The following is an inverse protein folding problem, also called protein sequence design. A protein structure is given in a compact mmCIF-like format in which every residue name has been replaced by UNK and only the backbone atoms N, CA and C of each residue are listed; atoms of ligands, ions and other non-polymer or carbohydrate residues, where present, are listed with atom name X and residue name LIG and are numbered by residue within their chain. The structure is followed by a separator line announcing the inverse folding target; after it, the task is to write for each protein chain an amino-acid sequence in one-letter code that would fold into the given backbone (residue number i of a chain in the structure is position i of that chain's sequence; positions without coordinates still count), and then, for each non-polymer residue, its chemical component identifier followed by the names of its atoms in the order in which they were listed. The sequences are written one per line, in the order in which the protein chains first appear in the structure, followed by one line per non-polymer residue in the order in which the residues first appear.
data_IF_927166027744
#
_entry.id   IF_927166027744
#
_cell.length_a   1.000
_cell.length_b   1.000
_cell.length_c   1.000
_cell.angle_alpha   90.00
_cell.angle_beta   90.00
_cell.angle_gamma   90.00
#
_symmetry.space_group_name_H-M   'P 1'
#
loop_
_entity.id
_entity.type
_entity.pdbx_description
1 polymer ?
#
# COMPACT_ATOMS: atom_id res chain seq x y z
N UNK A 1 10.37 -5.25 70.35
CA UNK A 1 11.12 -4.74 69.24
C UNK A 1 10.83 -5.56 67.75
N UNK A 2 9.85 -4.31 67.45
CA UNK A 2 9.33 -5.53 66.20
C UNK A 2 10.18 -4.85 65.18
N UNK A 3 10.54 -5.03 64.42
CA UNK A 3 11.30 -4.82 63.12
C UNK A 3 10.51 -5.27 61.67
N UNK A 4 9.97 -3.87 61.35
CA UNK A 4 9.15 -3.95 60.05
C UNK A 4 10.09 -3.77 58.66
N UNK A 5 10.26 -4.79 58.07
CA UNK A 5 10.53 -5.02 56.86
C UNK A 5 9.65 -4.30 55.91
N UNK A 6 10.50 -3.20 54.75
CA UNK A 6 10.55 -2.46 53.72
C UNK A 6 10.46 -3.65 52.94
N UNK A 7 9.63 -3.90 52.13
CA UNK A 7 9.95 -5.00 50.71
C UNK A 7 9.38 -3.48 49.89
N UNK A 8 10.59 -3.54 49.22
CA UNK A 8 10.44 -2.27 47.74
C UNK A 8 9.92 -3.44 46.95
N UNK A 9 8.73 -2.81 46.24
CA UNK A 9 8.47 -3.37 45.03
C UNK A 9 8.77 -2.39 43.77
N UNK A 10 9.96 -2.81 43.17
CA UNK A 10 10.33 -2.45 42.21
C UNK A 10 9.24 -2.76 41.42
N UNK A 11 8.30 -1.78 40.72
CA UNK A 11 7.35 -2.55 39.66
C UNK A 11 8.67 -1.69 38.47
N UNK A 12 9.09 -2.68 37.72
CA UNK A 12 10.02 -2.50 36.72
C UNK A 12 8.70 -2.10 35.02
N UNK A 13 8.47 -1.12 35.16
CA UNK A 13 7.72 -0.39 33.81
C UNK A 13 8.37 -1.22 32.34
N UNK A 14 8.43 -1.89 32.45
CA UNK A 14 8.13 -3.26 31.05
C UNK A 14 7.53 -2.43 30.28
N UNK A 15 8.36 -1.23 29.16
CA UNK A 15 7.99 -0.24 28.51
C UNK A 15 7.44 -1.47 27.70
N UNK A 16 6.27 -2.19 27.14
CA UNK A 16 5.66 -2.77 26.25
C UNK A 16 5.68 -2.38 24.54
N UNK A 17 7.32 -2.12 24.11
CA UNK A 17 7.08 -2.18 22.63
C UNK A 17 6.45 -3.25 21.96
N UNK A 18 5.04 -2.29 21.83
CA UNK A 18 4.09 -3.35 20.91
C UNK A 18 4.49 -3.40 19.77
N UNK A 19 5.48 -4.18 19.03
CA UNK A 19 5.94 -4.43 17.49
C UNK A 19 4.79 -4.25 16.88
N UNK A 20 3.74 -3.04 16.36
CA UNK A 20 3.13 -2.90 15.86
C UNK A 20 3.04 -3.77 14.15
N UNK A 21 3.02 -5.04 14.29
CA UNK A 21 2.48 -6.16 13.14
C UNK A 21 1.84 -5.63 12.23
N UNK A 22 2.73 -4.65 11.29
CA UNK A 22 2.00 -4.77 10.40
C UNK A 22 0.75 -6.02 9.36
N UNK A 23 -0.09 -5.03 8.82
CA UNK A 23 -0.77 -6.36 8.19
C UNK A 23 -0.38 -7.64 7.37
N UNK A 24 -1.00 -8.93 7.55
CA UNK A 24 -0.87 -10.13 7.44
C UNK A 24 -0.73 -10.20 5.68
N UNK A 25 0.19 -11.11 4.91
CA UNK A 25 0.23 -10.96 3.41
C UNK A 25 -1.26 -11.54 3.18
N UNK A 26 -1.87 -12.35 3.86
CA UNK A 26 -2.98 -12.88 3.27
C UNK A 26 -4.35 -12.02 4.05
N UNK A 27 -4.00 -11.17 5.16
CA UNK A 27 -5.13 -9.86 4.93
C UNK A 27 -4.93 -8.64 3.96
N UNK A 28 -3.75 -8.54 3.46
CA UNK A 28 -3.61 -8.24 2.61
C UNK A 28 -4.44 -8.48 1.14
N UNK A 29 -4.37 -9.74 0.74
CA UNK A 29 -4.77 -10.04 -0.14
C UNK A 29 -6.27 -10.38 -0.41
N UNK A 30 -7.18 -10.55 0.81
CA UNK A 30 -8.56 -10.40 1.13
C UNK A 30 -8.75 -8.74 0.99
N UNK A 31 -8.06 -7.90 1.11
CA UNK A 31 -8.65 -6.47 1.69
C UNK A 31 -8.80 -5.86 0.14
N UNK A 32 -7.27 -6.67 -0.69
CA UNK A 32 -7.30 -6.05 -2.35
C UNK A 32 -8.46 -6.48 -3.30
N UNK A 33 -8.66 -8.09 -2.52
CA UNK A 33 -9.82 -8.59 -3.54
C UNK A 33 -10.76 -7.82 -3.14
N UNK A 34 -11.62 -7.87 -1.88
CA UNK A 34 -12.49 -6.76 -1.50
C UNK A 34 -13.00 -5.39 -2.68
N UNK A 35 -11.68 -4.51 -2.23
CA UNK A 35 -11.68 -3.62 -3.22
C UNK A 35 -11.47 -3.66 -4.29
N UNK A 36 -11.04 -4.46 -5.01
CA UNK A 36 -11.71 -4.47 -6.78
C UNK A 36 -12.44 -5.04 -7.10
N UNK A 37 -13.03 -6.31 -6.12
CA UNK A 37 -14.22 -6.66 -6.32
C UNK A 37 -15.08 -5.31 -6.80
N UNK A 38 -15.68 -4.92 -5.67
CA UNK A 38 -16.34 -3.64 -5.86
C UNK A 38 -15.86 -2.45 -6.93
N UNK A 39 -14.69 -2.13 -7.73
CA UNK A 39 -14.37 -1.27 -8.50
C UNK A 39 -14.70 -2.34 -9.48
N UNK A 40 -14.70 -3.23 -10.03
CA UNK A 40 -14.82 -4.09 -10.69
C UNK A 40 -16.34 -4.15 -11.29
N UNK A 41 -17.24 -4.16 -10.32
CA UNK A 41 -18.72 -4.02 -10.35
C UNK A 41 -19.31 -2.96 -10.41
N UNK A 42 -18.70 -1.46 -10.38
CA UNK A 42 -18.99 -0.33 -10.13
C UNK A 42 -18.30 0.03 -11.66
N UNK A 43 -17.43 -0.37 -11.81
CA UNK A 43 -16.99 0.40 -13.28
C UNK A 43 -16.93 -0.16 -14.43
N UNK A 44 -18.17 -1.30 -14.31
CA UNK A 44 -17.94 -2.46 -15.25
C UNK A 44 -16.78 -3.27 -15.76
N UNK A 45 -15.96 -3.58 -14.99
CA UNK A 45 -14.68 -3.76 -15.94
C UNK A 45 -14.21 -5.26 -16.59
N UNK A 46 -14.23 -5.18 -17.61
CA UNK A 46 -13.28 -6.94 -18.20
C UNK A 46 -13.07 -7.85 -17.13
N UNK A 47 -13.10 -9.06 -17.29
CA UNK A 47 -12.26 -10.09 -16.77
C UNK A 47 -10.87 -9.34 -16.31
N UNK A 48 -10.07 -8.87 -17.96
CA UNK A 48 -8.69 -9.05 -18.12
C UNK A 48 -8.24 -7.61 -17.11
N UNK A 49 -8.98 -6.63 -17.14
CA UNK A 49 -9.09 -5.49 -16.37
C UNK A 49 -9.00 -5.28 -14.79
N UNK A 50 -10.13 -6.54 -14.15
CA UNK A 50 -10.51 -7.19 -12.86
C UNK A 50 -9.03 -7.49 -12.24
N UNK A 51 -7.66 -8.29 -13.21
CA UNK A 51 -7.15 -9.13 -12.64
C UNK A 51 -5.89 -7.98 -12.70
N UNK A 52 -6.03 -7.28 -13.94
CA UNK A 52 -4.90 -6.32 -13.82
C UNK A 52 -4.94 -5.03 -12.39
N UNK A 53 -6.32 -4.55 -12.06
CA UNK A 53 -6.83 -3.65 -11.34
C UNK A 53 -6.22 -4.48 -9.74
N UNK A 54 -6.68 -5.78 -9.59
CA UNK A 54 -6.23 -6.84 -8.81
C UNK A 54 -4.74 -6.47 -7.71
N UNK A 55 -3.98 -6.62 -8.88
CA UNK A 55 -2.22 -6.45 -8.86
C UNK A 55 -2.04 -5.20 -8.55
N UNK A 56 -2.68 -4.26 -8.96
CA UNK A 56 -2.02 -2.60 -8.69
C UNK A 56 -2.74 -2.58 -7.46
N UNK A 57 -3.70 -3.02 -6.83
CA UNK A 57 -4.51 -2.66 -5.54
C UNK A 57 -3.60 -3.38 -4.61
N UNK A 58 -2.87 -4.55 -4.96
CA UNK A 58 -2.17 -5.88 -4.22
C UNK A 58 -0.70 -4.71 -3.93
N UNK A 59 -0.14 -4.12 -4.99
CA UNK A 59 1.13 -3.36 -4.81
C UNK A 59 1.07 -2.48 -3.65
N UNK A 60 -0.15 -1.35 -3.75
CA UNK A 60 -0.78 -0.45 -3.21
C UNK A 60 -0.46 -0.67 -1.68
N UNK A 61 -1.84 -1.77 -1.56
CA UNK A 61 -1.92 -2.20 0.04
C UNK A 61 -0.43 -3.04 0.62
N UNK A 62 0.28 -3.90 -0.14
CA UNK A 62 1.46 -4.11 0.57
C UNK A 62 2.34 -3.29 0.48
N UNK A 63 2.40 -2.20 -0.13
CA UNK A 63 3.06 -1.05 0.10
C UNK A 63 3.08 -0.37 1.59
N UNK A 64 1.54 0.28 1.73
CA UNK A 64 1.30 0.55 2.81
C UNK A 64 0.69 0.25 4.24
N UNK A 65 0.89 -0.84 4.08
CA UNK A 65 0.41 -2.30 5.02
C UNK A 65 1.31 -1.69 6.49
N UNK A 66 2.56 -1.55 5.95
CA UNK A 66 3.35 -1.22 7.41
C UNK A 66 3.31 0.75 8.23
N UNK A 67 3.12 0.98 6.97
CA UNK A 67 3.49 2.81 7.64
C UNK A 67 2.16 3.58 7.68
N UNK A 68 1.06 2.71 7.77
CA UNK A 68 0.21 3.34 8.06
C UNK A 68 -0.17 3.57 9.66
N UNK A 69 0.28 2.29 10.26
CA UNK A 69 0.21 2.49 11.60
C UNK A 69 0.91 4.09 12.25
N UNK A 70 1.82 4.44 11.33
CA UNK A 70 2.60 5.64 11.75
C UNK A 70 2.21 6.98 11.27
N UNK A 71 0.83 6.76 10.12
CA UNK A 71 0.59 7.71 9.51
C UNK A 71 -0.77 8.14 10.52
N UNK A 72 -1.85 6.59 11.26
CA UNK A 72 -2.07 6.93 12.27
C UNK A 72 -2.06 7.55 13.94
N UNK A 73 -0.44 7.44 14.03
CA UNK A 73 0.31 8.23 15.22
C UNK A 73 0.44 9.66 14.61
N UNK A 74 0.31 10.08 13.39
CA UNK A 74 0.63 11.45 13.01
C UNK A 74 2.48 11.68 12.74
N UNK A 75 3.00 10.63 12.01
CA UNK A 75 4.13 11.24 11.70
C UNK A 75 3.87 11.57 10.01
N UNK A 76 4.32 12.72 9.94
CA UNK A 76 4.01 13.12 8.36
C UNK A 76 5.31 12.25 7.59
N UNK A 77 6.30 11.90 7.83
CA UNK A 77 7.35 11.29 6.25
C UNK A 77 6.24 10.13 6.15
N UNK A 78 5.38 9.23 6.97
CA UNK A 78 4.99 7.87 6.58
C UNK A 78 3.00 8.29 5.83
N UNK A 79 2.51 9.61 5.90
CA UNK A 79 1.77 10.77 5.34
C UNK A 79 2.37 10.91 4.18
N UNK A 80 3.74 11.14 3.45
CA UNK A 80 4.06 11.31 2.33
C UNK A 80 3.99 9.84 1.50
N UNK A 81 4.85 9.23 2.40
CA UNK A 81 4.82 7.51 1.36
C UNK A 81 3.46 7.21 1.39
N UNK A 82 2.47 7.34 1.94
CA UNK A 82 1.45 7.03 1.39
C UNK A 82 0.98 7.36 0.06
N UNK A 83 0.92 8.97 0.22
CA UNK A 83 0.09 9.38 -1.00
C UNK A 83 0.96 9.19 -2.05
N UNK A 84 2.64 8.85 -1.63
CA UNK A 84 3.26 9.06 -3.07
C UNK A 84 2.84 7.76 -3.53
N UNK A 85 2.19 6.47 -2.99
CA UNK A 85 2.20 5.00 -3.19
C UNK A 85 0.93 4.92 -3.66
N UNK A 86 -0.10 5.60 -3.32
CA UNK A 86 -1.37 6.23 -4.11
C UNK A 86 -1.45 7.17 -5.18
N UNK A 87 -0.49 7.89 -5.52
CA UNK A 87 -0.28 8.26 -6.75
C UNK A 87 0.15 7.24 -7.87
N UNK A 88 0.82 6.91 -7.19
CA UNK A 88 1.86 4.95 -8.25
C UNK A 88 0.77 4.39 -8.25
N UNK A 89 -0.49 4.35 -7.97
CA UNK A 89 -1.43 3.48 -7.86
C UNK A 89 -2.56 3.80 -8.68
N UNK A 90 -2.93 4.85 -8.91
CA UNK A 90 -3.60 5.75 -9.05
C UNK A 90 -3.25 5.68 -10.90
N UNK A 91 -2.27 6.53 -11.15
CA UNK A 91 -1.58 6.56 -12.51
C UNK A 91 -1.49 5.22 -13.12
N UNK A 92 -1.35 3.98 -12.08
CA UNK A 92 -1.25 2.89 -12.65
C UNK A 92 -2.97 2.19 -13.45
N UNK A 93 -3.66 2.49 -12.48
CA UNK A 93 -4.86 1.96 -12.86
C UNK A 93 -5.51 2.77 -14.14
N UNK A 94 -5.24 4.19 -14.32
CA UNK A 94 -4.94 5.14 -15.52
C UNK A 94 -5.05 4.07 -16.66
N UNK A 95 -3.66 3.59 -16.85
CA UNK A 95 -3.57 3.16 -17.93
C UNK A 95 -4.41 1.72 -18.14
N UNK A 96 -4.93 1.15 -16.94
CA UNK A 96 -5.43 -0.11 -17.46
C UNK A 96 -7.27 -0.09 -17.54
N UNK A 97 -8.24 1.21 -17.42
CA UNK A 97 -9.21 1.68 -17.11
C UNK A 97 -9.20 3.06 -18.32
N UNK A 98 -10.59 2.84 -18.99
CA UNK A 98 -10.83 3.84 -19.98
C UNK A 98 -11.14 4.86 -19.96
N UNK A 99 -11.00 6.12 -20.38
CA UNK A 99 -11.29 7.41 -19.89
C UNK A 99 -12.68 7.83 -18.79
N UNK A 100 -13.60 7.24 -19.70
CA UNK A 100 -15.02 7.05 -19.28
C UNK A 100 -14.86 6.00 -17.65
N UNK A 101 -14.18 4.75 -17.74
CA UNK A 101 -14.11 4.03 -16.12
C UNK A 101 -13.21 4.82 -15.16
N UNK A 102 -12.09 5.31 -15.82
CA UNK A 102 -11.10 6.70 -14.97
C UNK A 102 -12.45 7.84 -14.30
N UNK A 103 -12.93 8.52 -14.91
CA UNK A 103 -13.76 9.61 -14.47
C UNK A 103 -14.81 8.93 -13.59
N UNK A 104 -15.24 7.82 -13.29
CA UNK A 104 -16.12 7.44 -12.50
C UNK A 104 -15.44 7.10 -11.61
N UNK A 105 -14.20 6.12 -11.32
CA UNK A 105 -12.97 5.84 -10.86
C UNK A 105 -13.10 7.52 -9.37
N UNK A 106 -12.47 8.59 -10.43
CA UNK A 106 -12.42 9.73 -9.52
C UNK A 106 -13.84 10.14 -8.90
N UNK A 107 -14.85 9.91 -9.25
CA UNK A 107 -15.79 10.21 -9.02
C UNK A 107 -16.25 9.51 -7.29
N UNK A 108 -15.49 8.27 -7.27
CA UNK A 108 -15.44 7.40 -5.91
C UNK A 108 -14.56 7.46 -4.87
N UNK A 109 -14.52 8.24 -4.30
CA UNK A 109 -13.92 9.03 -3.52
C UNK A 109 -13.31 7.18 -2.73
N UNK A 110 -14.07 6.56 -2.05
CA UNK A 110 -13.45 5.25 -1.57
C UNK A 110 -12.61 4.08 -2.76
N UNK A 111 -12.43 4.43 -3.67
CA UNK A 111 -12.22 4.13 -5.00
C UNK A 111 -10.20 4.59 -4.91
N UNK A 112 -10.36 5.87 -5.33
CA UNK A 112 -9.37 6.53 -5.49
C UNK A 112 -8.86 7.03 -4.13
N UNK A 113 -9.13 6.90 -3.23
CA UNK A 113 -8.89 7.57 -1.94
C UNK A 113 -8.86 6.44 -0.93
N UNK A 114 -8.86 4.96 -1.01
CA UNK A 114 -9.42 3.97 -0.14
C UNK A 114 -9.21 3.69 1.54
N UNK A 115 -8.47 4.39 1.73
CA UNK A 115 -7.87 4.31 3.45
C UNK A 115 -8.15 6.14 4.06
N UNK A 116 -8.23 5.96 5.50
CA UNK A 116 -8.73 7.40 6.21
C UNK A 116 -8.22 6.54 7.31
N UNK A 117 -8.33 7.57 8.33
CA UNK A 117 -7.86 7.58 9.96
C UNK A 117 -9.23 8.24 10.48
N UNK A 118 -9.52 7.16 11.51
CA UNK A 118 -10.65 7.50 12.82
C UNK A 118 -10.55 7.07 13.83
N UNK A 119 -10.72 7.74 15.18
CA UNK A 119 -10.49 6.96 16.43
C UNK A 119 -8.82 6.45 16.41
N UNK A 120 -7.82 7.13 15.89
CA UNK A 120 -6.47 6.39 15.85
C UNK A 120 -6.52 5.40 15.24
N UNK A 121 -7.53 4.76 14.54
CA UNK A 121 -7.19 3.65 13.66
C UNK A 121 -7.37 3.52 12.30
N UNK A 122 -6.21 2.92 11.35
CA UNK A 122 -7.13 2.82 10.09
C UNK A 122 -8.09 2.02 9.28
N UNK A 123 -8.98 2.55 8.21
CA UNK A 123 -9.51 1.80 7.61
C UNK A 123 -10.06 2.05 6.41
N UNK A 124 -10.21 0.64 5.80
CA UNK A 124 -10.57 1.22 4.21
C UNK A 124 -11.91 1.28 3.86
N UNK A 125 -12.31 3.00 2.95
CA UNK A 125 -13.66 3.67 3.13
C UNK A 125 -14.78 2.62 2.19
N UNK A 126 -14.32 1.62 1.27
CA UNK A 126 -15.23 0.87 0.75
C UNK A 126 -15.97 0.22 1.82
N UNK A 127 -16.18 0.02 2.64
CA UNK A 127 -16.55 -0.68 3.98
C UNK A 127 -17.56 0.12 4.31
N UNK A 128 -17.60 1.55 4.09
CA UNK A 128 -18.56 2.28 4.51
C UNK A 128 -19.89 2.24 3.58
N UNK A 129 -19.33 1.75 2.00
CA UNK A 129 -20.48 1.66 1.11
C UNK A 129 -21.20 0.65 1.35
N UNK A 130 -19.82 -0.64 1.49
CA UNK A 130 -20.12 -2.29 1.31
C UNK A 130 -19.97 -3.07 2.76
N UNK A 131 -20.87 -2.88 3.42
CA UNK A 131 -20.51 -3.21 4.73
C UNK A 131 -20.49 -4.95 5.31
N UNK A 132 -21.32 -5.44 4.17
CA UNK A 132 -21.00 -7.13 3.80
C UNK A 132 -19.67 -7.22 3.35
N UNK A 133 -18.92 -7.50 4.14
CA UNK A 133 -17.67 -7.76 4.11
C UNK A 133 -17.36 -9.32 3.36
N UNK A 134 -18.57 -10.47 3.28
CA UNK A 134 -18.57 -11.63 2.69
C UNK A 134 -19.30 -11.59 1.50
N UNK A 135 -19.81 -10.08 0.59
CA UNK A 135 -20.84 -10.18 -0.56
C UNK A 135 -19.72 -10.16 -1.66
N UNK A 136 -19.36 -10.98 -2.73
CA UNK A 136 -18.55 -10.35 -4.06
C UNK A 136 -19.59 -11.28 -5.16
N UNK A 137 -19.03 -10.13 -5.76
CA UNK A 137 -19.71 -9.66 -7.17
C UNK A 137 -19.01 -10.77 -8.10
N UNK A 138 -18.01 -11.24 -8.17
CA UNK A 138 -17.01 -11.59 -8.95
C UNK A 138 -15.86 -12.97 -8.38
N UNK A 139 -15.54 -13.99 -9.09
CA UNK A 139 -15.15 -14.72 -8.60
C UNK A 139 -13.35 -14.36 -8.34
N UNK A 140 -12.26 -15.33 -7.66
CA UNK A 140 -11.02 -14.96 -7.43
C UNK A 140 -10.27 -14.42 -8.70
N UNK A 141 -9.99 -13.25 -8.37
CA UNK A 141 -8.81 -12.62 -9.21
C UNK A 141 -7.72 -14.10 -9.89
N UNK A 142 -7.29 -14.05 -10.79
CA UNK A 142 -6.42 -15.38 -11.49
C UNK A 142 -5.20 -15.35 -10.71
N UNK A 143 -4.60 -14.28 -10.31
CA UNK A 143 -3.22 -13.86 -9.41
C UNK A 143 -3.47 -13.79 -8.33
N UNK A 144 -4.47 -14.07 -7.72
CA UNK A 144 -5.10 -13.68 -6.22
C UNK A 144 -4.23 -14.52 -5.28
N UNK A 145 -3.43 -15.92 -5.10
CA UNK A 145 -2.64 -16.54 -4.17
C UNK A 145 -0.79 -15.96 -4.67
N UNK A 146 -0.79 -15.97 -6.06
CA UNK A 146 0.55 -16.23 -6.47
C UNK A 146 1.13 -14.85 -6.39
N UNK A 147 0.40 -13.60 -6.84
CA UNK A 147 1.08 -12.59 -7.04
C UNK A 147 1.36 -11.81 -5.73
N UNK A 148 2.81 -11.73 -6.13
CA UNK A 148 3.93 -10.93 -5.36
C UNK A 148 4.83 -9.67 -5.61
N UNK A 149 3.96 -8.83 -6.51
CA UNK A 149 4.57 -7.45 -6.53
C UNK A 149 5.48 -7.64 -8.18
N UNK A 150 4.96 -8.47 -9.04
CA UNK A 150 6.06 -8.70 -9.96
C UNK A 150 5.91 -7.12 -11.10
N UNK A 151 4.73 -6.67 -11.39
CA UNK A 151 4.44 -5.67 -11.96
C UNK A 151 4.71 -4.22 -11.08
N UNK A 152 4.91 -3.92 -10.02
CA UNK A 152 5.03 -3.25 -9.20
C UNK A 152 6.07 -1.92 -9.90
N UNK A 153 5.41 -0.77 -10.06
CA UNK A 153 6.42 0.07 -10.67
C UNK A 153 7.69 0.51 -10.64
N UNK A 154 8.32 0.89 -9.29
CA UNK A 154 9.43 0.75 -8.95
C UNK A 154 10.37 -0.07 -9.37
N UNK A 155 9.98 -1.52 -9.80
CA UNK A 155 10.65 -2.37 -10.68
C UNK A 155 10.93 -2.54 -12.14
N UNK A 156 10.14 -0.93 -12.72
CA UNK A 156 10.20 -0.79 -13.76
C UNK A 156 10.38 0.37 -14.10
N UNK A 157 11.77 0.75 -13.29
CA UNK A 157 12.16 1.91 -13.80
C UNK A 157 11.34 3.65 -13.62
N UNK A 158 10.08 3.01 -12.79
CA UNK A 158 9.35 3.86 -12.24
C UNK A 158 8.15 4.47 -13.92
N UNK A 159 8.05 3.29 -14.53
CA UNK A 159 7.08 3.29 -15.59
C UNK A 159 6.05 2.55 -15.44
N UNK A 160 4.84 2.95 -15.96
CA UNK A 160 4.01 1.95 -15.18
C UNK A 160 4.21 0.37 -16.41
N UNK A 161 3.87 -0.89 -15.57
CA UNK A 161 3.82 -1.94 -16.55
C UNK A 161 2.42 -2.15 -17.40
N UNK A 162 1.47 -1.42 -17.67
CA UNK A 162 0.25 -1.51 -17.74
C UNK A 162 0.23 -0.71 -18.88
N UNK A 163 1.08 0.49 -19.15
CA UNK A 163 1.15 1.25 -20.03
C UNK A 163 1.69 0.38 -21.13
N UNK A 164 0.09 0.99 -22.70
CA UNK A 164 0.55 0.24 -23.98
C UNK A 164 -0.61 -1.13 -23.89
N UNK A 165 -0.72 -2.15 -23.02
CA UNK A 165 -1.78 -3.17 -23.05
C UNK A 165 -3.19 -2.79 -23.10
N UNK A 166 -3.57 -1.87 -22.77
CA UNK A 166 -5.11 -1.36 -23.41
C UNK A 166 -4.67 -0.46 -24.48
N UNK A 167 -4.37 -0.79 -25.69
CA UNK A 167 -3.89 0.14 -26.70
C UNK A 167 -5.56 0.43 -27.33
N UNK A 168 -6.47 -0.32 -27.60
CA UNK A 168 -8.37 0.02 -28.06
C UNK A 168 -8.55 1.06 -27.00
N UNK A 169 -8.20 1.71 -25.76
CA UNK A 169 -8.15 2.42 -24.70
C UNK A 169 -8.39 4.09 -25.26
N UNK A 170 -9.16 4.84 -25.32
CA UNK A 170 -8.90 6.61 -25.16
C UNK A 170 -9.04 6.19 -23.84
N UNK A 171 -7.46 6.51 -23.10
CA UNK A 171 -6.94 6.41 -21.32
C UNK A 171 -7.06 8.46 -21.14
N UNK A 172 -7.28 8.50 -19.49
CA UNK A 172 -7.41 9.71 -19.57
C UNK A 172 -6.45 10.49 -19.81
N UNK A 173 -6.28 11.84 -19.62
CA UNK A 173 -5.11 12.36 -20.01
C UNK A 173 -3.83 12.61 -19.66
N UNK A 174 -4.22 12.82 -18.09
CA UNK A 174 -2.94 13.27 -17.30
C UNK A 174 -2.87 12.22 -16.00
N UNK A 175 -2.05 11.86 -15.15
CA UNK A 175 -2.54 11.52 -14.06
C UNK A 175 -2.78 12.02 -12.96
N UNK A 176 -4.54 11.49 -12.17
CA UNK A 176 -4.40 11.99 -11.57
C UNK A 176 -3.86 12.09 -9.92
N UNK A 177 -2.99 13.31 -9.02
CA UNK A 177 -2.10 13.09 -8.23
C UNK A 177 -3.02 13.83 -6.78
N UNK A 178 -2.69 12.83 -6.01
CA UNK A 178 -3.56 13.57 -4.65
C UNK A 178 -2.16 14.60 -3.68
N UNK A 179 -0.86 14.33 -3.80
CA UNK A 179 0.40 14.53 -3.76
C UNK A 179 0.70 16.17 -4.44
N UNK A 180 0.66 17.13 -3.83
CA UNK A 180 1.68 18.05 -4.63
C UNK A 180 2.79 18.30 -4.87
N UNK A 181 3.34 19.14 -5.68
CA UNK A 181 5.08 19.17 -5.32
C UNK A 181 5.63 19.85 -4.14
N UNK A 182 4.77 19.83 -3.28
CA UNK A 182 5.26 20.98 -2.11
C UNK A 182 4.91 20.17 -0.70
N UNK A 183 4.88 19.24 -0.92
CA UNK A 183 4.37 17.88 0.01
C UNK A 183 3.14 18.14 0.44
N UNK A 184 2.22 18.88 -0.31
CA UNK A 184 1.09 19.59 0.69
C UNK A 184 -0.02 18.86 -0.30
N UNK A 185 -0.71 17.63 1.03
CA UNK A 185 -2.24 16.75 0.86
C UNK A 185 -3.16 17.45 0.98
N UNK A 186 -4.03 17.88 -0.25
CA UNK A 186 -5.21 18.65 -0.59
C UNK A 186 -6.26 17.98 0.26
N UNK A 187 -6.03 16.58 0.45
CA UNK A 187 -7.20 15.82 1.10
C UNK A 187 -6.70 15.17 2.62
N UNK A 188 -5.76 15.70 2.87
CA UNK A 188 -4.79 15.40 4.49
C UNK A 188 -5.98 15.80 5.32
N UNK A 189 -7.19 16.21 5.34
CA UNK A 189 -7.87 16.85 5.96
C UNK A 189 -9.22 15.79 6.24
N UNK A 190 -9.47 15.49 5.14
CA UNK A 190 -10.97 14.54 4.87
C UNK A 190 -10.70 13.16 5.25
N UNK A 191 -8.88 12.76 4.58
CA UNK A 191 -8.76 11.40 5.09
C UNK A 191 -8.19 11.03 6.58
N UNK A 192 -7.34 12.34 6.85
CA UNK A 192 -6.70 12.29 8.44
C UNK A 192 -7.23 13.25 9.33
N UNK A 193 -8.06 13.71 9.12
CA UNK A 193 -8.44 14.78 9.99
C UNK A 193 -8.53 14.49 11.34
N UNK A 194 -9.11 13.41 11.90
CA UNK A 194 -8.49 12.88 13.40
C UNK A 194 -7.09 12.81 13.74
N UNK A 195 -6.16 12.71 13.33
CA UNK A 195 -4.83 12.59 13.31
C UNK A 195 -4.10 13.95 13.74
N UNK A 196 -3.63 14.22 14.99
CA UNK A 196 -2.45 15.31 15.45
C UNK A 196 -0.97 14.80 14.98
N UNK A 197 -0.68 15.41 13.63
CA UNK A 197 0.86 15.27 13.04
C UNK A 197 1.57 16.11 14.16
N UNK A 198 2.86 15.20 14.35
CA UNK A 198 3.45 15.73 15.19
C UNK A 198 5.02 16.32 14.41
N UNK A 199 5.34 17.21 15.18
CA UNK A 199 6.38 18.62 14.75
C UNK A 199 7.37 17.84 14.94
N UNK A 200 8.08 18.24 13.73
CA UNK A 200 9.69 17.59 12.95
C UNK A 200 9.77 16.28 12.80
N UNK A 201 8.78 15.65 12.57
CA UNK A 201 8.18 14.11 11.88
C UNK A 201 8.59 14.24 10.18
N UNK A 202 8.81 15.52 9.67
CA UNK A 202 8.97 14.95 8.01
C UNK A 202 10.25 13.99 7.80
N UNK A 203 11.35 14.03 8.50
CA UNK A 203 12.60 13.33 8.01
C UNK A 203 12.23 12.04 8.59
N UNK A 204 12.58 10.84 7.39
CA UNK A 204 12.20 9.33 8.29
C UNK A 204 13.08 8.76 8.80
N UNK A 205 12.81 8.00 9.87
CA UNK A 205 13.88 7.34 10.81
C UNK A 205 14.33 6.31 9.74
N UNK A 206 15.74 6.38 10.30
CA UNK A 206 17.05 4.91 9.57
C UNK A 206 16.23 3.45 9.34
N UNK A 207 15.49 3.51 10.85
CA UNK A 207 14.70 1.96 11.25
C UNK A 207 12.96 2.40 10.84
N UNK A 208 12.96 3.07 10.06
CA UNK A 208 11.22 2.82 9.41
C UNK A 208 11.21 1.78 8.83
N UNK A 209 10.18 1.28 8.12
CA UNK A 209 9.28 0.25 7.48
C UNK A 209 9.73 0.93 5.87
N UNK A 210 10.61 0.23 5.28
CA UNK A 210 10.82 0.16 3.53
C UNK A 210 9.91 1.07 3.33
N UNK A 211 10.56 1.82 2.27
CA UNK A 211 9.80 3.42 1.49
C UNK A 211 8.69 2.17 0.14
N UNK A 212 7.83 2.72 0.04
CA UNK A 212 7.16 2.10 -1.70
C UNK A 212 8.02 2.24 -2.40
N UNK A 213 8.34 1.31 -3.04
CA UNK A 213 9.42 1.12 -4.40
C UNK A 213 10.97 0.13 -3.78
N UNK A 214 11.09 0.40 -2.33
CA UNK A 214 12.65 0.27 -2.12
C UNK A 214 12.72 -1.29 -1.57
N UNK A 215 11.22 -1.94 -1.68
CA UNK A 215 11.91 -3.45 -1.07
C UNK A 215 12.18 -4.30 -2.01
N UNK A 216 13.97 -4.82 -1.45
CA UNK A 216 14.29 -5.74 -2.26
C UNK A 216 13.85 -7.08 -2.43
N UNK A 217 13.82 -7.65 -3.58
CA UNK A 217 13.07 -8.73 -4.62
C UNK A 217 13.17 -10.01 -3.22
N UNK A 218 12.39 -10.53 -2.65
CA UNK A 218 12.80 -11.79 -1.85
C UNK A 218 13.66 -12.76 -3.03
N UNK A 219 14.51 -12.96 -2.73
CA UNK A 219 15.12 -14.27 -3.49
C UNK A 219 15.68 -14.41 -5.13
N UNK A 220 16.78 -13.99 -5.28
CA UNK A 220 17.95 -14.78 -6.15
C UNK A 220 19.01 -14.53 -5.64
N UNK A 221 19.55 -15.57 -4.91
CA UNK A 221 20.51 -16.26 -4.20
C UNK A 221 21.11 -16.44 -5.25
N UNK A 222 21.16 -16.41 -6.32
CA UNK A 222 22.35 -17.07 -7.37
C UNK A 222 23.85 -16.80 -7.08
N UNK A 223 23.73 -18.26 -6.32
CA UNK A 223 25.74 -18.61 -6.35
C UNK A 223 26.11 -18.97 -7.73
N UNK A 224 26.51 -17.37 -8.01
CA UNK A 224 27.51 -18.04 -9.34
C UNK A 224 28.63 -19.00 -9.18
N UNK A 225 28.20 -20.38 -9.76
CA UNK A 225 29.63 -21.67 -9.59
C UNK A 225 31.13 -20.54 -10.06
N UNK A 226 32.10 -20.55 -9.38
CA UNK A 226 33.05 -20.17 -9.83
C UNK A 226 34.07 -21.26 -10.71
N UNK A 227 33.92 -20.67 -11.77
CA UNK A 227 34.62 -21.51 -12.98
C UNK A 227 36.05 -21.11 -12.59
N UNK A 228 36.80 -21.98 -11.84
CA UNK A 228 38.57 -21.96 -11.69
C UNK A 228 39.11 -22.80 -13.56
N UNK A 229 40.04 -21.63 -14.29
CA UNK A 229 40.83 -21.70 -14.92
C UNK A 229 41.54 -22.62 -14.39
N UNK A 230 42.17 -23.62 -15.43
CA UNK A 230 43.24 -24.66 -14.99
C UNK A 230 44.68 -23.73 -15.38
N UNK A 231 45.69 -23.62 -15.04
CA UNK A 231 46.81 -22.73 -15.53
C UNK A 231 47.49 -23.72 -16.51
N UNK A 232 47.71 -23.55 -17.72
CA UNK A 232 48.84 -24.49 -18.47
C UNK A 232 50.23 -23.79 -17.99
N UNK A 233 50.95 -24.66 -17.72
CA UNK A 233 52.56 -24.04 -17.23
C UNK A 233 52.84 -25.41 -18.77
N UNK A 234 53.72 -24.13 -19.33
CA UNK A 234 55.28 -25.20 -20.07
C UNK A 234 56.41 -25.12 -19.58
#
# INVERSE_FOLDING_TARGET
MKRILFLLFAVGLTANMTVMAGMSTSKVRKETRFLTDKMAYELSLSTQQYNDAYEINYDFIYSVRNIMDYVARGYEWALDDYYEALDIRNDDLRWVLSDAQYRRFLGAEYFYRPIYVTGGKWSFRVYINYPNRSLFYFGVPYHYRTYCGAHYRPHFHHTSYYRGRYTNFNHYSAPHRVRDQRVYHSYRRSDFGSVRFRPNTSTRPHNAPTRPGNSSRPGSSTTRPGTSRPSLSL
#
